data_IF_564404435422
#
_entry.id   IF_564404435422
#
_cell.length_a   1.000
_cell.length_b   1.000
_cell.length_c   1.000
_cell.angle_alpha   90.00
_cell.angle_beta   90.00
_cell.angle_gamma   90.00
#
_symmetry.space_group_name_H-M   'P 1'
#
loop_
_entity.id
_entity.type
_entity.pdbx_description
1 polymer ?
#
# COMPACT_ATOMS: atom_id res chain seq x y z
N UNK A 1 -35.01 -11.34 8.18
CA UNK A 1 -34.57 -12.96 8.07
C UNK A 1 -32.93 -12.67 7.83
N UNK A 2 -32.45 -13.22 8.71
CA UNK A 2 -31.08 -13.68 8.14
C UNK A 2 -30.94 -14.36 7.18
N UNK A 3 -29.96 -14.20 6.12
CA UNK A 3 -29.60 -14.79 4.76
C UNK A 3 -28.32 -16.12 5.46
N UNK A 4 -28.98 -16.95 4.73
CA UNK A 4 -28.10 -18.12 5.23
C UNK A 4 -27.04 -18.38 4.14
N UNK A 5 -26.03 -18.91 4.94
CA UNK A 5 -24.73 -18.95 4.02
C UNK A 5 -24.65 -20.34 3.32
N UNK A 6 -24.66 -20.39 1.78
CA UNK A 6 -25.08 -20.97 1.33
C UNK A 6 -23.58 -21.66 0.33
N UNK A 7 -22.66 -20.51 0.77
CA UNK A 7 -21.14 -21.34 -0.08
C UNK A 7 -20.10 -21.74 0.64
N UNK A 8 -19.46 -22.78 0.20
CA UNK A 8 -18.36 -23.02 1.32
C UNK A 8 -16.63 -22.93 0.71
N UNK A 9 -15.78 -22.69 1.02
CA UNK A 9 -14.85 -22.34 0.70
C UNK A 9 -13.37 -23.44 1.60
N UNK A 10 -12.84 -24.09 1.43
CA UNK A 10 -12.14 -25.16 1.45
C UNK A 10 -10.59 -24.75 1.71
N UNK A 11 -9.93 -24.46 2.80
CA UNK A 11 -8.87 -23.83 2.72
C UNK A 11 -7.34 -24.95 3.51
N UNK A 12 -6.76 -25.36 2.57
CA UNK A 12 -5.12 -26.41 3.28
C UNK A 12 -4.58 -25.48 4.11
N UNK A 13 -4.60 -26.02 5.80
CA UNK A 13 -3.65 -25.32 6.73
C UNK A 13 -2.59 -26.42 7.09
N UNK A 14 -1.56 -25.99 7.52
CA UNK A 14 -0.53 -26.33 8.44
C UNK A 14 -1.06 -26.63 9.61
N UNK A 15 -0.80 -27.99 10.37
CA UNK A 15 -1.19 -28.33 11.72
C UNK A 15 -1.31 -27.06 13.01
N UNK A 16 0.21 -26.08 12.80
CA UNK A 16 0.33 -25.33 12.97
C UNK A 16 -0.69 -23.80 13.38
N UNK A 17 -0.83 -23.61 12.18
CA UNK A 17 -1.82 -22.49 11.30
C UNK A 17 -3.04 -23.24 12.30
N UNK A 18 -3.54 -24.64 12.02
CA UNK A 18 -4.92 -24.68 12.05
C UNK A 18 -5.15 -24.47 13.43
N UNK A 19 -3.90 -25.03 14.23
CA UNK A 19 -4.14 -24.37 16.08
C UNK A 19 -4.15 -23.28 16.97
N UNK A 20 -3.20 -22.65 16.07
CA UNK A 20 -3.11 -20.97 15.89
C UNK A 20 -4.56 -20.19 16.02
N UNK A 21 -5.55 -20.92 14.89
CA UNK A 21 -7.21 -20.77 14.24
C UNK A 21 -7.91 -20.54 15.65
N UNK A 22 -7.66 -22.04 16.21
CA UNK A 22 -8.80 -23.15 17.22
C UNK A 22 -8.49 -21.99 18.43
N UNK A 23 -7.00 -21.75 18.73
CA UNK A 23 -6.58 -21.15 19.51
C UNK A 23 -7.56 -19.76 20.04
N UNK A 24 -7.35 -18.73 18.40
CA UNK A 24 -7.88 -17.41 18.52
C UNK A 24 -9.17 -17.46 18.38
N UNK A 25 -10.19 -18.03 18.04
CA UNK A 25 -11.33 -18.01 17.77
C UNK A 25 -11.60 -18.55 19.12
N UNK A 26 -11.78 -19.75 20.21
CA UNK A 26 -11.71 -19.93 21.23
C UNK A 26 -11.49 -17.91 22.26
N UNK A 27 -10.58 -18.01 22.20
CA UNK A 27 -9.46 -16.57 22.84
C UNK A 27 -11.11 -15.63 22.80
N UNK A 28 -11.48 -15.10 21.06
CA UNK A 28 -12.00 -14.46 20.78
C UNK A 28 -14.07 -14.88 21.47
N UNK A 29 -14.15 -15.83 21.85
CA UNK A 29 -15.52 -16.35 22.18
C UNK A 29 -16.18 -17.01 21.10
N UNK A 30 -15.97 -17.19 19.88
CA UNK A 30 -16.52 -17.35 18.52
C UNK A 30 -15.98 -18.77 17.64
N UNK A 31 -17.16 -19.71 16.80
CA UNK A 31 -16.89 -20.59 16.09
C UNK A 31 -15.11 -19.93 15.35
N UNK A 32 -14.26 -21.11 15.22
CA UNK A 32 -13.35 -20.86 13.62
C UNK A 32 -13.89 -20.00 13.17
N UNK A 33 -14.88 -20.46 12.20
CA UNK A 33 -15.69 -20.57 11.17
C UNK A 33 -15.88 -18.86 11.23
N UNK A 34 -17.03 -18.70 12.51
CA UNK A 34 -17.13 -16.72 12.24
C UNK A 34 -15.66 -15.73 12.66
N UNK A 35 -14.67 -16.73 13.35
CA UNK A 35 -13.51 -15.70 13.14
C UNK A 35 -13.17 -15.74 12.06
N UNK A 36 -12.56 -16.90 11.22
CA UNK A 36 -12.49 -16.62 9.28
C UNK A 36 -13.16 -15.54 9.15
N UNK A 37 -14.80 -15.83 9.01
CA UNK A 37 -15.61 -14.86 8.43
C UNK A 37 -15.27 -13.57 8.67
N UNK A 38 -14.98 -13.11 10.11
CA UNK A 38 -14.59 -11.65 10.52
C UNK A 38 -13.65 -11.18 10.67
N UNK A 39 -12.28 -12.41 10.07
CA UNK A 39 -11.11 -11.48 9.44
C UNK A 39 -11.42 -11.45 8.30
N UNK A 40 -12.37 -12.05 7.07
CA UNK A 40 -12.46 -11.69 5.97
C UNK A 40 -13.08 -10.30 5.99
N UNK A 41 -14.34 -10.23 6.53
CA UNK A 41 -14.96 -9.09 6.47
C UNK A 41 -13.66 -7.93 6.82
N UNK A 42 -13.45 -7.73 7.97
CA UNK A 42 -12.29 -6.96 8.76
C UNK A 42 -11.14 -6.68 8.30
N UNK A 43 -10.82 -7.71 7.82
CA UNK A 43 -8.78 -8.16 7.27
C UNK A 43 -8.97 -7.89 5.96
N UNK A 44 -7.75 -7.04 5.47
CA UNK A 44 -7.07 -6.72 4.38
C UNK A 44 -5.98 -7.55 3.99
N UNK A 45 -6.04 -8.27 2.95
CA UNK A 45 -4.70 -8.66 2.24
C UNK A 45 -4.45 -7.02 1.36
N UNK A 46 -2.96 -6.92 1.65
CA UNK A 46 -2.46 -5.72 1.27
C UNK A 46 -2.44 -6.08 -0.12
N UNK A 47 -2.70 -5.37 -1.57
CA UNK A 47 -2.86 -5.63 -3.47
C UNK A 47 -0.73 -5.60 -2.97
N UNK A 48 -0.47 -6.83 -3.55
CA UNK A 48 1.28 -6.29 -4.41
C UNK A 48 0.83 -4.38 -4.83
N UNK A 49 1.42 -3.85 -5.17
CA UNK A 49 1.76 -2.44 -5.74
C UNK A 49 1.55 -3.10 -7.56
N UNK A 50 0.67 -2.46 -8.28
CA UNK A 50 0.66 -2.72 -9.52
C UNK A 50 1.92 -2.41 -10.16
N UNK A 51 2.50 -2.96 -11.37
CA UNK A 51 3.41 -3.01 -12.15
C UNK A 51 3.45 -1.44 -12.32
N UNK A 52 2.25 -0.24 -12.33
CA UNK A 52 1.86 0.80 -12.74
C UNK A 52 2.18 1.80 -11.70
N UNK A 53 1.85 1.47 -10.59
CA UNK A 53 2.44 1.86 -9.11
C UNK A 53 3.77 1.89 -8.60
N UNK A 54 3.87 0.80 -9.03
CA UNK A 54 5.74 0.26 -9.27
C UNK A 54 6.78 1.42 -10.25
N UNK A 55 5.91 1.48 -11.38
CA UNK A 55 6.65 2.76 -11.90
C UNK A 55 6.12 3.84 -11.46
N UNK A 56 5.24 4.44 -10.62
CA UNK A 56 5.40 5.47 -10.25
C UNK A 56 5.81 6.12 -8.96
N UNK A 57 6.25 5.15 -8.58
CA UNK A 57 7.24 4.86 -7.22
C UNK A 57 8.48 5.22 -7.90
N UNK A 58 9.08 4.48 -8.70
CA UNK A 58 10.16 4.33 -9.31
C UNK A 58 11.01 5.77 -10.01
N UNK A 59 9.58 6.49 -10.55
CA UNK A 59 9.50 7.94 -11.12
C UNK A 59 9.96 8.56 -10.57
N UNK A 60 8.94 8.63 -8.45
CA UNK A 60 9.22 9.27 -7.42
C UNK A 60 10.92 9.18 -7.06
N UNK A 61 11.10 8.09 -6.93
CA UNK A 61 12.71 7.65 -6.72
C UNK A 61 13.94 8.77 -7.86
N UNK A 62 13.15 8.72 -8.99
CA UNK A 62 14.52 9.13 -10.19
C UNK A 62 14.63 11.12 -9.83
N UNK A 63 12.50 11.40 -9.38
CA UNK A 63 12.89 12.78 -9.00
C UNK A 63 14.02 13.43 -7.79
N UNK A 64 14.42 12.70 -6.95
CA UNK A 64 15.23 13.07 -5.60
C UNK A 64 16.68 13.48 -6.70
N UNK A 65 16.98 12.78 -7.52
CA UNK A 65 18.27 13.20 -8.36
C UNK A 65 18.09 14.30 -9.12
N UNK A 66 16.41 14.94 -9.83
CA UNK A 66 16.54 16.01 -10.48
C UNK A 66 16.99 17.40 -9.24
N UNK A 67 15.66 17.26 -7.91
CA UNK A 67 15.85 17.79 -6.51
C UNK A 67 17.28 17.88 -6.57
N UNK A 68 18.16 17.25 -6.44
CA UNK A 68 19.52 16.82 -6.09
C UNK A 68 20.72 17.95 -7.36
N UNK A 69 20.29 17.92 -8.45
CA UNK A 69 20.75 18.82 -9.69
C UNK A 69 20.42 20.29 -9.31
N UNK A 70 18.95 20.44 -9.29
CA UNK A 70 18.54 22.13 -9.53
C UNK A 70 18.95 22.41 -8.24
N UNK A 71 18.97 21.86 -6.46
CA UNK A 71 19.90 22.61 -5.20
C UNK A 71 21.51 22.17 -5.77
N UNK A 72 22.11 22.16 -6.95
CA UNK A 72 23.75 22.04 -6.94
C UNK A 72 23.61 23.12 -8.27
N UNK A 73 22.61 23.52 -8.94
CA UNK A 73 22.96 24.57 -9.74
C UNK A 73 22.17 26.03 -9.14
N UNK A 74 21.13 25.76 -8.30
CA UNK A 74 21.02 27.29 -7.31
C UNK A 74 22.43 27.51 -6.76
N UNK A 75 23.29 26.48 -5.68
CA UNK A 75 24.44 26.93 -5.21
C UNK A 75 25.60 27.14 -5.86
N UNK A 76 25.43 26.92 -7.16
CA UNK A 76 26.87 27.55 -8.03
C UNK A 76 26.08 29.30 -9.00
N UNK A 77 25.05 28.92 -9.11
CA UNK A 77 24.25 30.43 -10.05
C UNK A 77 23.35 30.89 -9.32
N UNK A 78 22.91 30.86 -8.50
CA UNK A 78 22.16 31.48 -7.54
C UNK A 78 20.74 30.93 -8.29
N UNK A 79 19.62 31.43 -7.78
CA UNK A 79 18.12 30.59 -7.88
C UNK A 79 16.85 31.15 -8.21
N UNK A 80 17.64 32.40 -9.71
CA UNK A 80 16.58 32.56 -10.56
C UNK A 80 16.37 31.91 -11.64
N UNK A 81 17.15 31.29 -11.74
CA UNK A 81 16.59 30.30 -13.03
C UNK A 81 16.12 29.12 -12.85
N UNK A 82 16.25 28.68 -11.68
CA UNK A 82 15.97 27.19 -11.41
C UNK A 82 14.57 27.14 -10.91
N UNK A 83 13.70 28.29 -10.34
CA UNK A 83 12.89 28.51 -9.75
C UNK A 83 11.64 27.97 -10.22
N UNK A 84 11.34 28.32 -11.67
CA UNK A 84 10.74 27.16 -12.40
C UNK A 84 10.71 26.20 -12.73
N UNK A 85 11.47 25.34 -12.91
CA UNK A 85 12.01 24.55 -12.94
C UNK A 85 11.93 23.21 -11.79
N UNK A 86 11.95 23.75 -10.25
CA UNK A 86 11.63 23.82 -9.23
C UNK A 86 10.14 23.68 -9.02
N UNK A 87 9.04 24.53 -9.17
CA UNK A 87 7.55 24.56 -9.72
C UNK A 87 7.56 23.52 -10.82
N UNK A 88 8.01 22.92 -11.52
CA UNK A 88 7.84 21.74 -12.66
C UNK A 88 8.19 20.08 -11.79
N UNK A 89 8.87 20.48 -11.02
CA UNK A 89 9.43 19.65 -10.35
C UNK A 89 8.29 18.79 -9.09
N UNK A 90 7.64 20.39 -8.50
CA UNK A 90 7.18 19.80 -7.13
C UNK A 90 5.97 19.49 -7.77
N UNK A 91 5.16 19.96 -8.49
CA UNK A 91 3.74 20.13 -9.41
C UNK A 91 4.20 18.22 -9.87
N UNK A 92 4.70 17.46 -10.90
CA UNK A 92 4.96 16.23 -10.99
C UNK A 92 5.38 14.98 -10.03
N UNK A 93 5.56 15.52 -8.85
CA UNK A 93 6.00 15.28 -7.48
C UNK A 93 3.95 14.68 -6.90
N UNK A 94 4.07 15.92 -6.51
CA UNK A 94 2.20 16.26 -6.34
C UNK A 94 1.41 14.73 -7.33
N UNK A 95 1.44 15.13 -8.55
CA UNK A 95 0.58 14.15 -9.54
C UNK A 95 0.98 12.36 -9.27
N UNK A 96 2.22 12.37 -8.62
CA UNK A 96 2.74 11.19 -8.85
C UNK A 96 2.40 10.64 -7.35
N UNK A 97 2.08 11.26 -6.11
CA UNK A 97 1.26 11.34 -4.92
C UNK A 97 -0.10 10.25 -5.08
N UNK A 98 -0.65 11.20 -5.53
CA UNK A 98 -1.71 11.52 -6.13
C UNK A 98 -2.14 9.79 -6.79
N UNK A 99 -1.60 9.52 -7.91
CA UNK A 99 -1.82 8.31 -8.82
C UNK A 99 -1.12 7.06 -7.76
N UNK A 100 -0.15 7.05 -6.92
CA UNK A 100 0.02 6.29 -5.97
C UNK A 100 -1.08 5.95 -4.94
N UNK A 101 -1.79 7.18 -4.97
CA UNK A 101 -2.97 6.72 -3.78
C UNK A 101 -2.72 6.93 -2.53
N UNK A 102 -1.71 7.69 -2.24
CA UNK A 102 -1.38 7.81 -0.76
C UNK A 102 -1.88 9.20 -0.43
#
# INVERSE_FOLDING_TARGET
>A
ATEKLKYRIAVKMTAADYFRLLTRSHEAGVSPSEYMRECFRNGHVKERLSEEHAGYIRQLCGMANNLNQLARKANAGGFHDERWDCKVAVARIHELITKIGI
#
